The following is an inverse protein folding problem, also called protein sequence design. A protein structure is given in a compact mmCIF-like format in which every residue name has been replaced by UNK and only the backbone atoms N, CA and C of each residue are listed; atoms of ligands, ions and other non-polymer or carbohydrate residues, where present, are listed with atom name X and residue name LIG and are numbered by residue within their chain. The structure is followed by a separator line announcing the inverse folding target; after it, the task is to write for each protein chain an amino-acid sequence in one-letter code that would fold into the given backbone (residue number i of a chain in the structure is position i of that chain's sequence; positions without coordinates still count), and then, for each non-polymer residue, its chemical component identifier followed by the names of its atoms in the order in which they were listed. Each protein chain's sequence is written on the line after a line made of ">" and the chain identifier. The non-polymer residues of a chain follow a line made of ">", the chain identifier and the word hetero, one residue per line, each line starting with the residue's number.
data_IF_091498107177
#
_entry.id   IF_091498107177
#
_cell.length_a   1.000
_cell.length_b   1.000
_cell.length_c   1.000
_cell.angle_alpha   90.00
_cell.angle_beta   90.00
_cell.angle_gamma   90.00
#
_symmetry.space_group_name_H-M   'P 1'
#
loop_
_entity.id
_entity.type
_entity.pdbx_description
1 polymer ?
#
# COMPACT_ATOMS: atom_id res chain seq x y z
N UNK A 1 -1.55 26.01 3.53
CA UNK A 1 -0.01 25.41 3.24
C UNK A 1 0.83 25.69 4.82
N UNK A 2 1.47 24.53 5.46
CA UNK A 2 2.39 25.21 6.36
C UNK A 2 3.03 26.43 5.88
N UNK A 3 3.60 27.23 6.67
CA UNK A 3 3.79 28.21 6.79
C UNK A 3 5.30 27.79 6.12
N UNK A 4 6.53 28.80 5.18
CA UNK A 4 7.69 28.38 4.66
C UNK A 4 8.53 27.90 5.84
N UNK A 5 8.57 29.19 6.68
CA UNK A 5 9.29 29.73 8.12
C UNK A 5 9.28 28.31 9.14
N UNK A 6 8.38 27.59 9.06
CA UNK A 6 8.04 26.11 9.64
C UNK A 6 9.24 25.01 8.89
N UNK A 7 9.13 25.28 7.17
CA UNK A 7 9.95 24.36 6.98
C UNK A 7 11.28 24.29 7.07
N UNK A 8 11.82 25.57 6.64
CA UNK A 8 13.27 26.03 7.10
C UNK A 8 13.65 25.64 8.46
N UNK A 9 13.20 25.52 9.54
CA UNK A 9 13.48 25.19 10.96
C UNK A 9 13.51 23.60 11.32
N UNK A 10 12.51 22.98 10.41
CA UNK A 10 12.55 21.61 9.85
C UNK A 10 13.96 20.79 9.41
N UNK A 11 13.96 21.38 8.24
CA UNK A 11 15.19 21.48 7.75
C UNK A 11 16.47 21.42 8.56
N UNK A 12 16.62 22.70 9.11
CA UNK A 12 17.51 22.68 10.10
C UNK A 12 17.54 21.41 10.81
N UNK A 13 16.68 21.32 11.93
CA UNK A 13 16.63 20.53 12.98
C UNK A 13 16.98 18.96 12.46
N UNK A 14 16.83 18.70 11.26
CA UNK A 14 16.85 17.12 10.82
C UNK A 14 18.05 16.93 9.71
N UNK A 15 19.10 17.71 9.31
CA UNK A 15 19.95 18.05 8.41
C UNK A 15 19.93 17.72 7.39
N UNK A 16 18.67 17.99 6.71
CA UNK A 16 17.85 17.52 5.57
C UNK A 16 18.16 18.91 4.54
N UNK A 17 19.59 18.72 4.00
CA UNK A 17 20.07 19.59 3.13
C UNK A 17 19.63 19.88 1.68
N UNK A 18 19.13 18.90 1.02
CA UNK A 18 18.70 18.53 -0.50
C UNK A 18 17.34 18.50 -0.20
N UNK A 19 16.67 18.58 0.32
CA UNK A 19 15.15 17.73 -0.09
C UNK A 19 14.30 18.91 0.47
N UNK A 20 13.14 19.59 -0.82
CA UNK A 20 12.14 20.15 -0.63
C UNK A 20 11.01 19.76 -0.13
N UNK A 21 11.12 18.50 0.59
CA UNK A 21 9.45 17.55 0.89
C UNK A 21 10.21 17.68 2.46
N UNK A 22 9.80 17.98 3.39
CA UNK A 22 10.21 17.09 5.05
C UNK A 22 9.00 16.46 5.33
N UNK A 23 9.36 15.39 5.90
CA UNK A 23 8.84 14.03 5.62
C UNK A 23 7.86 14.45 6.83
N UNK A 24 6.75 14.10 6.78
CA UNK A 24 4.98 14.25 7.67
C UNK A 24 4.68 13.15 8.77
N UNK A 25 5.54 11.98 8.47
CA UNK A 25 5.53 10.98 9.97
C UNK A 25 6.44 11.44 10.52
N UNK A 26 6.54 11.90 11.92
CA UNK A 26 7.36 12.16 12.88
C UNK A 26 7.67 11.16 13.86
N UNK A 27 7.24 10.23 13.84
CA UNK A 27 7.07 8.77 15.09
C UNK A 27 6.28 7.79 14.68
N UNK A 28 6.97 6.63 14.39
CA UNK A 28 6.31 5.21 13.94
C UNK A 28 6.83 4.80 15.62
N UNK A 29 5.91 3.88 16.29
CA UNK A 29 6.31 3.51 17.19
C UNK A 29 5.19 1.79 17.48
N UNK A 30 6.12 0.73 17.40
CA UNK A 30 5.95 -0.59 17.87
C UNK A 30 5.75 -0.37 19.39
N UNK A 31 4.44 -1.26 19.97
CA UNK A 31 4.95 -1.79 21.10
C UNK A 31 3.67 -3.41 21.13
N UNK A 32 3.87 -4.18 22.09
CA UNK A 32 3.00 -5.18 22.45
C UNK A 32 2.24 -4.89 23.76
N UNK A 33 1.14 -5.15 23.99
CA UNK A 33 0.15 -5.34 24.84
C UNK A 33 0.77 -6.49 25.44
N UNK A 34 -0.03 -6.80 26.77
CA UNK A 34 0.22 -7.75 27.88
C UNK A 34 -0.52 -8.78 27.55
N UNK A 35 -2.05 -8.48 26.84
CA UNK A 35 -2.27 -9.59 25.66
C UNK A 35 -2.02 -9.90 24.19
N UNK A 36 -0.91 -10.18 24.33
CA UNK A 36 0.33 -10.24 22.94
C UNK A 36 -0.27 -9.32 21.52
N UNK A 37 -0.59 -8.52 21.66
CA UNK A 37 -1.14 -7.75 20.34
C UNK A 37 0.19 -6.32 20.38
N UNK A 38 0.60 -6.58 18.44
CA UNK A 38 1.61 -5.62 18.48
C UNK A 38 0.24 -4.82 17.86
N UNK A 39 0.76 -3.28 18.62
CA UNK A 39 0.49 -2.45 17.81
C UNK A 39 1.41 -1.32 17.18
N UNK A 40 0.85 -0.73 16.04
CA UNK A 40 1.40 0.25 15.97
C UNK A 40 0.81 2.06 16.50
N UNK A 41 1.59 3.19 16.50
CA UNK A 41 1.29 4.43 16.79
C UNK A 41 2.21 5.18 15.87
N UNK A 42 1.23 5.75 14.72
CA UNK A 42 2.41 6.89 13.95
C UNK A 42 1.53 8.36 14.28
N UNK A 43 2.39 9.07 14.29
CA UNK A 43 2.17 10.85 14.76
C UNK A 43 2.87 11.22 13.45
N UNK A 44 2.17 11.74 13.17
CA UNK A 44 2.59 12.48 11.63
C UNK A 44 2.27 14.48 12.05
N UNK A 45 2.85 15.38 11.59
CA UNK A 45 2.92 16.45 11.39
C UNK A 45 1.72 17.46 10.34
N UNK A 46 1.65 16.58 9.35
CA UNK A 46 0.54 16.93 8.90
C UNK A 46 0.00 16.16 7.42
N UNK A 47 -1.33 15.78 7.25
CA UNK A 47 -1.79 14.73 6.04
C UNK A 47 -2.86 15.15 5.62
N UNK A 48 -2.65 14.18 4.17
CA UNK A 48 -4.24 14.91 3.08
C UNK A 48 -4.72 13.58 3.87
N UNK A 49 -6.49 14.06 4.29
CA UNK A 49 -7.41 13.67 4.50
C UNK A 49 -7.68 12.21 3.33
N UNK A 50 -7.56 12.40 1.74
CA UNK A 50 -8.64 11.35 0.96
C UNK A 50 -7.28 10.74 0.59
N UNK A 51 -6.36 11.08 0.20
CA UNK A 51 -5.15 10.91 -0.81
C UNK A 51 -4.23 10.22 0.29
N UNK A 52 -3.66 10.83 1.19
CA UNK A 52 -2.25 10.61 2.58
C UNK A 52 -3.47 9.43 3.56
N UNK A 53 -4.00 9.92 4.59
CA UNK A 53 -4.10 9.59 5.71
C UNK A 53 -5.08 8.11 5.48
N UNK A 54 -6.43 8.04 4.76
CA UNK A 54 -7.37 7.25 4.60
C UNK A 54 -7.14 6.04 3.53
N UNK A 55 -5.57 6.24 3.01
CA UNK A 55 -5.53 5.48 1.72
C UNK A 55 -4.02 4.80 1.87
N UNK A 56 -3.00 5.85 1.30
CA UNK A 56 -1.71 5.39 1.03
C UNK A 56 -0.77 5.25 2.37
N UNK A 57 -1.11 5.68 3.57
CA UNK A 57 -0.51 5.96 4.70
C UNK A 57 -1.00 4.78 5.17
N UNK A 58 -2.25 4.71 5.06
CA UNK A 58 -3.09 3.45 6.19
C UNK A 58 -2.49 2.02 5.26
N UNK A 59 -2.17 2.13 4.04
CA UNK A 59 -2.03 1.02 3.45
C UNK A 59 -0.34 0.55 4.16
N UNK A 60 0.78 1.76 3.78
CA UNK A 60 1.87 1.69 4.43
C UNK A 60 2.06 1.21 5.42
N UNK A 61 1.40 1.76 6.69
CA UNK A 61 1.57 1.17 7.76
C UNK A 61 0.70 0.08 8.09
N UNK A 62 -0.11 -0.65 7.89
CA UNK A 62 -0.79 -1.72 8.13
C UNK A 62 -0.02 -2.85 7.63
N UNK A 63 0.64 -2.38 6.37
CA UNK A 63 1.37 -3.54 5.82
C UNK A 63 3.06 -3.22 7.01
N UNK A 64 3.41 -2.78 6.88
CA UNK A 64 4.57 -2.44 7.91
C UNK A 64 4.19 -2.88 9.24
N UNK A 65 3.64 -2.74 9.92
CA UNK A 65 2.83 -3.93 10.76
C UNK A 65 2.74 -5.15 11.01
N UNK A 66 2.38 -5.93 9.93
CA UNK A 66 2.17 -7.55 9.55
C UNK A 66 3.72 -7.76 8.92
N UNK A 67 4.37 -6.77 8.42
CA UNK A 67 5.95 -6.74 8.83
C UNK A 67 6.69 -7.33 9.81
N UNK A 68 6.40 -6.02 10.64
CA UNK A 68 7.02 -6.47 12.21
C UNK A 68 6.24 -7.80 12.79
N UNK A 69 5.34 -7.92 12.30
CA UNK A 69 4.48 -9.07 13.32
C UNK A 69 4.93 -10.44 12.77
N UNK A 70 5.34 -10.64 11.59
CA UNK A 70 5.95 -11.57 10.93
C UNK A 70 7.58 -12.34 11.37
N UNK A 71 8.09 -11.23 11.49
CA UNK A 71 9.18 -11.40 12.59
C UNK A 71 9.46 -11.60 13.62
N UNK A 72 8.54 -10.82 14.09
CA UNK A 72 7.94 -11.25 15.59
C UNK A 72 7.57 -12.75 16.20
N UNK A 73 6.80 -13.11 15.17
CA UNK A 73 6.74 -14.45 15.54
C UNK A 73 7.02 -15.57 15.50
N UNK A 74 8.28 -15.28 14.45
CA UNK A 74 9.76 -16.24 14.20
C UNK A 74 10.05 -16.23 15.03
N UNK A 75 10.29 -14.78 15.60
CA UNK A 75 11.99 -14.87 16.34
C UNK A 75 11.45 -14.97 17.80
N UNK A 76 10.51 -14.07 18.29
CA UNK A 76 10.48 -14.14 19.75
C UNK A 76 9.39 -14.91 20.24
N UNK A 77 7.99 -14.90 19.62
CA UNK A 77 6.61 -15.86 20.16
C UNK A 77 5.59 -15.89 18.98
N UNK A 78 5.66 -17.07 18.91
CA UNK A 78 4.19 -17.55 17.89
C UNK A 78 2.90 -17.21 18.33
N UNK A 79 2.48 -16.57 19.40
CA UNK A 79 1.30 -16.39 19.89
C UNK A 79 1.13 -14.90 19.51
N UNK A 80 1.83 -13.81 19.15
CA UNK A 80 1.79 -12.22 18.99
C UNK A 80 0.87 -12.26 18.09
N UNK A 81 0.09 -11.97 17.79
CA UNK A 81 -1.72 -11.05 17.17
C UNK A 81 -0.89 -9.70 16.79
N UNK A 82 -2.13 -9.59 15.33
CA UNK A 82 -2.16 -8.10 15.10
C UNK A 82 -2.96 -7.71 16.25
N UNK A 83 -2.54 -5.68 16.31
CA UNK A 83 -3.27 -5.41 17.07
C UNK A 83 -3.69 -4.08 16.63
N UNK A 84 -3.99 -2.52 17.16
CA UNK A 84 -4.60 -1.59 16.76
C UNK A 84 -3.48 -0.68 15.84
N UNK A 85 -3.29 -0.13 14.74
CA UNK A 85 -2.75 0.99 14.11
C UNK A 85 -3.88 2.34 14.59
N UNK A 86 -2.64 2.80 15.38
CA UNK A 86 -3.28 4.41 15.70
C UNK A 86 -2.62 5.23 14.70
N UNK A 87 -3.49 5.90 14.06
CA UNK A 87 -2.57 7.28 13.51
C UNK A 87 -3.33 8.49 13.95
N UNK A 88 -2.42 9.19 14.17
CA UNK A 88 -2.60 10.72 14.90
C UNK A 88 -2.13 11.63 14.16
N UNK A 89 -2.88 12.62 13.90
CA UNK A 89 -2.40 13.85 12.39
C UNK A 89 -2.39 15.32 12.73
N UNK A 90 -1.69 16.20 12.94
CA UNK A 90 -1.86 17.43 13.91
C UNK A 90 -2.58 18.41 13.40
N UNK A 91 -2.19 18.44 11.59
CA UNK A 91 -2.53 19.06 10.29
C UNK A 91 -3.21 18.54 9.32
N UNK A 92 -4.73 17.71 9.99
CA UNK A 92 -5.37 17.26 9.03
C UNK A 92 -5.82 18.09 7.48
N UNK A 93 -5.96 17.95 6.88
CA UNK A 93 -6.62 18.65 5.40
C UNK A 93 -6.71 17.82 4.22
N UNK A 94 -7.81 18.61 3.46
CA UNK A 94 -8.44 18.34 2.18
C UNK A 94 -7.19 19.58 1.07
N UNK A 95 -6.43 19.26 0.30
CA UNK A 95 -6.37 20.13 -0.78
C UNK A 95 -7.55 20.40 -2.16
N UNK A 96 -7.39 21.94 -2.26
CA UNK A 96 -8.25 22.03 -2.75
C UNK A 96 -8.95 21.54 -3.69
N UNK A 97 -8.00 21.04 -4.66
CA UNK A 97 -8.38 20.26 -6.35
C UNK A 97 -9.02 18.47 -5.98
N UNK A 98 -9.21 18.77 -4.80
CA UNK A 98 -9.86 16.93 -3.86
C UNK A 98 -11.41 17.78 -3.00
N UNK A 99 -11.36 18.77 -3.13
CA UNK A 99 -12.41 18.88 -2.30
C UNK A 99 -13.84 18.44 -2.98
N UNK A 100 -13.91 18.28 -4.20
CA UNK A 100 -14.95 17.81 -5.22
C UNK A 100 -14.94 16.55 -4.97
N UNK A 101 -13.67 15.30 -5.07
CA UNK A 101 -13.86 13.91 -4.38
C UNK A 101 -14.47 13.71 -3.10
N UNK A 102 -13.99 14.60 -2.69
CA UNK A 102 -14.05 14.91 -0.69
C UNK A 102 -16.24 14.93 -0.55
N UNK A 103 -16.24 15.87 -1.13
CA UNK A 103 -18.30 15.66 -1.23
C UNK A 103 -18.84 14.68 -1.95
N UNK A 104 -17.74 14.08 -3.34
CA UNK A 104 -18.79 12.76 -3.61
C UNK A 104 -18.57 11.63 -2.70
N UNK A 105 -17.59 11.50 -2.11
CA UNK A 105 -17.43 10.11 -0.75
C UNK A 105 -18.09 10.73 0.24
N UNK A 106 -18.26 12.08 0.99
CA UNK A 106 -19.20 12.36 1.60
C UNK A 106 -21.06 12.00 1.36
N UNK A 107 -21.31 12.30 0.23
CA UNK A 107 -22.52 11.90 -0.70
C UNK A 107 -22.83 10.86 -0.76
N UNK A 108 -22.32 9.87 -0.72
CA UNK A 108 -22.05 8.37 -1.19
C UNK A 108 -23.15 8.28 0.35
N UNK A 109 -24.10 8.28 0.76
CA UNK A 109 -24.62 7.71 1.89
C UNK A 109 -23.96 6.06 2.01
N UNK A 110 -23.53 5.71 2.90
CA UNK A 110 -23.28 4.58 3.84
C UNK A 110 -23.80 3.50 2.91
N UNK A 111 -23.01 3.07 1.51
CA UNK A 111 -22.91 1.67 1.19
C UNK A 111 -22.32 1.00 2.47
N UNK A 112 -22.65 0.18 3.51
CA UNK A 112 -22.08 -0.50 4.47
C UNK A 112 -20.83 -1.20 4.14
N UNK A 113 -19.75 -0.41 5.01
CA UNK A 113 -18.62 -0.78 4.64
C UNK A 113 -19.24 -1.98 5.57
N UNK A 114 -19.13 -3.26 4.71
CA UNK A 114 -19.21 -4.53 4.98
C UNK A 114 -17.67 -4.80 5.61
N UNK A 115 -17.68 -4.93 6.89
CA UNK A 115 -16.24 -5.83 7.52
C UNK A 115 -15.97 -6.71 6.58
N UNK A 116 -14.67 -6.22 5.63
CA UNK A 116 -14.18 -7.21 5.01
C UNK A 116 -13.08 -7.66 5.81
N UNK A 117 -13.47 -8.60 6.85
CA UNK A 117 -12.54 -9.77 7.41
C UNK A 117 -12.21 -10.63 6.18
N UNK A 118 -11.24 -10.49 6.02
CA UNK A 118 -10.31 -11.20 4.72
C UNK A 118 -9.69 -12.03 5.51
N UNK A 119 -10.33 -13.25 5.25
CA UNK A 119 -9.47 -14.75 5.97
C UNK A 119 -7.51 -14.95 5.06
N UNK A 120 -7.67 -14.18 4.11
CA UNK A 120 -6.42 -14.19 3.12
C UNK A 120 -5.40 -13.19 3.56
N UNK A 121 -4.38 -14.22 3.99
CA UNK A 121 -3.09 -13.88 4.94
C UNK A 121 -1.88 -12.86 3.99
N UNK A 122 -1.06 -12.00 5.00
CA UNK A 122 -0.24 -11.82 3.79
C UNK A 122 1.05 -12.69 4.58
N UNK A 123 1.51 -13.33 4.01
CA UNK A 123 2.72 -14.17 4.32
C UNK A 123 3.90 -13.36 3.85
N UNK A 124 5.24 -13.39 4.69
CA UNK A 124 6.13 -12.74 4.23
C UNK A 124 7.45 -14.21 4.22
N UNK A 125 8.52 -13.79 3.33
CA UNK A 125 9.68 -14.98 3.70
C UNK A 125 10.62 -14.51 4.47
N UNK A 126 11.38 -15.27 5.10
CA UNK A 126 11.47 -16.32 5.93
C UNK A 126 12.82 -15.28 6.97
N UNK A 127 13.02 -14.16 6.43
CA UNK A 127 14.18 -13.24 7.05
C UNK A 127 13.89 -12.05 6.64
N UNK A 128 14.00 -10.71 7.25
CA UNK A 128 14.13 -9.44 6.93
C UNK A 128 14.98 -9.43 5.44
N UNK A 129 16.08 -9.91 5.44
CA UNK A 129 16.72 -9.77 4.20
C UNK A 129 16.25 -10.03 2.88
N UNK A 130 15.22 -11.65 3.17
CA UNK A 130 15.11 -11.96 1.93
C UNK A 130 13.64 -11.20 1.77
N UNK A 131 12.65 -10.54 2.73
CA UNK A 131 11.60 -9.27 2.81
C UNK A 131 12.38 -8.19 1.88
N UNK A 132 13.24 -7.59 2.02
CA UNK A 132 14.52 -6.99 0.96
C UNK A 132 14.00 -6.65 -0.36
N UNK A 133 14.81 -8.32 -0.39
CA UNK A 133 15.24 -9.17 -0.98
C UNK A 133 13.81 -8.78 -2.53
N UNK A 134 12.38 -9.64 -2.25
CA UNK A 134 11.01 -9.51 -2.83
C UNK A 134 10.80 -8.55 -3.02
N UNK A 135 11.04 -7.01 -2.41
CA UNK A 135 10.36 -5.50 -2.49
C UNK A 135 11.51 -5.05 -3.40
N UNK A 136 12.32 -4.95 -3.60
CA UNK A 136 13.83 -4.88 -4.66
C UNK A 136 13.27 -5.35 -5.92
N UNK A 137 12.92 -6.68 -6.12
CA UNK A 137 13.03 -7.56 -7.38
C UNK A 137 11.29 -7.43 -7.92
N UNK A 138 10.37 -7.02 -6.91
CA UNK A 138 8.89 -6.25 -7.61
C UNK A 138 9.24 -5.30 -7.81
N UNK A 139 9.82 -4.00 -6.92
CA UNK A 139 9.82 -2.47 -7.55
C UNK A 139 10.49 -2.61 -8.77
N UNK A 140 11.94 -3.27 -9.08
CA UNK A 140 12.51 -3.36 -9.76
C UNK A 140 11.88 -3.95 -11.74
N UNK A 141 10.78 -4.93 -11.13
CA UNK A 141 9.87 -5.33 -12.54
C UNK A 141 8.88 -4.43 -12.48
N UNK A 142 8.84 -3.72 -12.19
CA UNK A 142 7.47 -2.75 -12.04
C UNK A 142 7.88 -1.58 -12.64
N UNK A 143 9.24 -1.02 -12.39
CA UNK A 143 9.69 0.14 -13.10
C UNK A 143 10.56 -0.02 -14.02
N UNK A 144 10.59 -1.41 -14.87
CA UNK A 144 11.06 -2.06 -16.22
C UNK A 144 9.70 -1.49 -17.37
N UNK A 145 8.45 -2.46 -16.62
CA UNK A 145 7.03 -1.57 -17.14
C UNK A 145 7.03 -0.84 -17.49
N UNK A 146 6.96 0.40 -16.51
CA UNK A 146 7.22 1.58 -16.95
C UNK A 146 7.75 2.57 -17.55
N UNK A 147 9.48 2.01 -17.27
CA UNK A 147 10.15 3.12 -18.48
C UNK A 147 10.51 2.25 -19.63
N UNK A 148 10.50 0.84 -20.01
CA UNK A 148 10.66 0.37 -21.21
C UNK A 148 9.21 0.79 -22.25
N UNK A 149 9.75 0.88 -23.61
CA UNK A 149 9.27 1.30 -24.76
C UNK A 149 8.35 0.03 -25.07
N UNK A 150 7.07 0.04 -25.38
CA UNK A 150 6.17 -0.79 -25.89
C UNK A 150 6.29 -1.84 -26.35
N UNK A 151 7.32 -1.74 -27.57
CA UNK A 151 7.70 -2.64 -28.44
C UNK A 151 8.64 -3.59 -27.77
N UNK A 152 8.79 -3.50 -26.81
CA UNK A 152 9.82 -3.84 -25.39
C UNK A 152 8.83 -5.30 -24.25
N UNK A 153 7.80 -4.54 -23.99
CA UNK A 153 6.86 -5.09 -23.31
C UNK A 153 6.22 -6.40 -23.96
N UNK A 154 6.13 -7.54 -22.99
CA UNK A 154 5.50 -8.97 -23.79
C UNK A 154 3.82 -8.31 -23.31
N UNK A 155 2.93 -9.36 -23.62
CA UNK A 155 1.78 -9.66 -22.91
C UNK A 155 1.57 -8.83 -21.71
N UNK A 156 0.32 -8.67 -21.06
CA UNK A 156 0.12 -8.85 -19.72
C UNK A 156 0.24 -9.91 -19.11
N UNK A 157 -0.71 -11.60 -19.86
CA UNK A 157 -0.33 -12.70 -19.02
C UNK A 157 1.25 -12.57 -19.25
N UNK A 158 2.13 -12.59 -20.72
CA UNK A 158 3.51 -13.23 -20.00
C UNK A 158 4.42 -12.40 -18.77
N UNK A 159 3.86 -10.96 -18.86
CA UNK A 159 4.20 -10.16 -17.65
C UNK A 159 3.48 -10.76 -16.01
N UNK A 160 2.34 -11.10 -16.00
CA UNK A 160 2.35 -11.71 -14.85
C UNK A 160 2.44 -13.34 -14.71
N UNK A 161 3.13 -13.99 -15.37
CA UNK A 161 4.09 -15.00 -15.58
C UNK A 161 5.78 -14.96 -14.84
N UNK A 162 6.41 -13.85 -15.64
CA UNK A 162 7.92 -12.43 -14.90
C UNK A 162 7.19 -12.74 -13.55
N UNK A 163 6.48 -12.03 -13.09
CA UNK A 163 6.22 -11.53 -12.08
C UNK A 163 6.58 -12.82 -10.82
N UNK A 164 4.91 -13.65 -10.87
CA UNK A 164 5.00 -14.95 -10.21
C UNK A 164 6.16 -15.59 -10.16
N UNK A 165 7.54 -15.46 -11.61
CA UNK A 165 8.48 -16.29 -10.83
C UNK A 165 9.46 -15.28 -10.00
N UNK A 166 9.09 -13.96 -9.37
CA UNK A 166 9.73 -13.46 -8.56
C UNK A 166 9.15 -13.96 -7.50
N UNK A 167 7.64 -14.11 -7.47
CA UNK A 167 7.12 -14.77 -6.17
C UNK A 167 7.77 -15.94 -5.82
N UNK A 168 7.77 -17.21 -6.69
CA UNK A 168 8.27 -18.64 -6.02
C UNK A 168 9.64 -18.59 -5.70
N UNK A 169 10.46 -17.72 -6.38
CA UNK A 169 11.86 -17.87 -5.60
C UNK A 169 11.83 -17.39 -3.94
N UNK A 170 10.77 -17.04 -3.48
CA UNK A 170 10.82 -16.51 -2.63
C UNK A 170 9.52 -17.36 -1.06
N UNK A 171 8.59 -17.65 -1.95
CA UNK A 171 7.81 -18.74 -1.24
C UNK A 171 7.11 -19.76 -1.82
N UNK A 172 6.88 -20.49 -1.18
CA UNK A 172 6.34 -22.08 -2.00
C UNK A 172 4.61 -21.80 -2.33
N UNK A 173 4.05 -21.44 -2.17
CA UNK A 173 2.41 -20.81 -2.57
C UNK A 173 2.57 -19.39 -2.47
N UNK A 174 2.14 -19.18 -3.69
CA UNK A 174 1.87 -17.35 -3.92
C UNK A 174 1.01 -16.98 -4.14
N UNK A 175 -0.38 -17.87 -4.46
CA UNK A 175 -1.53 -18.15 -5.46
C UNK A 175 -2.71 -17.49 -4.27
N UNK A 176 -2.37 -17.66 -2.63
CA UNK A 176 -2.91 -17.44 -2.12
C UNK A 176 -2.47 -16.56 -1.12
N UNK A 177 -1.33 -15.64 -1.56
CA UNK A 177 -0.77 -14.37 -0.56
C UNK A 177 -0.88 -13.20 -1.18
N UNK A 178 -2.05 -12.28 -0.05
CA UNK A 178 -2.51 -11.38 -0.33
C UNK A 178 -1.42 -10.20 -0.79
N UNK A 179 -0.36 -10.60 -0.33
CA UNK A 179 1.40 -9.85 -1.24
C UNK A 179 1.40 -10.27 -3.21
N UNK A 180 1.00 -10.88 -3.20
CA UNK A 180 0.77 -11.52 -4.43
C UNK A 180 -0.52 -10.75 -5.16
N UNK A 181 -1.56 -10.73 -4.56
CA UNK A 181 -2.70 -9.96 -5.09
C UNK A 181 -2.62 -8.78 -5.24
N UNK A 182 -1.83 -8.10 -4.61
CA UNK A 182 -1.59 -6.71 -4.39
C UNK A 182 -0.61 -6.35 -5.93
N UNK A 183 0.58 -7.26 -5.96
CA UNK A 183 1.65 -7.73 -7.32
C UNK A 183 0.78 -7.15 -8.34
N UNK A 184 0.08 -8.40 -8.23
CA UNK A 184 -0.91 -8.54 -9.88
C UNK A 184 -2.21 -7.47 -9.79
N UNK A 185 -2.41 -6.70 -9.34
CA UNK A 185 -3.19 -5.56 -9.19
C UNK A 185 -2.75 -4.41 -9.69
N UNK A 186 -1.29 -4.03 -9.28
CA UNK A 186 -0.18 -2.94 -9.61
C UNK A 186 0.32 -3.16 -11.10
N UNK A 187 0.38 -4.08 -11.42
CA UNK A 187 0.57 -4.94 -12.90
C UNK A 187 -0.35 -4.73 -13.51
N UNK A 188 -1.66 -4.72 -13.23
CA UNK A 188 -2.79 -4.87 -14.18
C UNK A 188 -2.91 -3.42 -14.59
N UNK A 189 -3.02 -2.59 -13.16
CA UNK A 189 -2.99 -0.83 -13.15
C UNK A 189 -1.86 -0.39 -14.62
N UNK A 190 -1.03 -0.34 -14.29
CA UNK A 190 -0.19 0.13 -15.30
C UNK A 190 -0.44 -0.27 -16.84
N UNK A 191 -1.18 -2.28 -16.88
CA UNK A 191 -1.03 -2.08 -18.15
C UNK A 191 -2.30 -1.37 -18.40
N UNK A 192 -3.75 -0.83 -17.94
CA UNK A 192 -4.61 -0.48 -17.90
C UNK A 192 -4.35 0.97 -18.67
N UNK A 193 -3.46 1.64 -17.36
CA UNK A 193 -3.30 3.18 -17.93
C UNK A 193 -2.23 3.38 -18.83
N UNK A 194 -1.41 2.12 -18.96
CA UNK A 194 -0.08 2.50 -19.99
C UNK A 194 -0.49 2.38 -21.50
N UNK A 195 -1.11 0.35 -21.76
CA UNK A 195 -0.81 -0.18 -22.86
C UNK A 195 -2.76 0.02 -23.28
N UNK A 196 -3.78 0.31 -21.94
CA UNK A 196 -4.98 0.60 -22.52
C UNK A 196 -5.72 -0.57 -22.52
N UNK A 197 -5.02 -2.09 -21.91
CA UNK A 197 -5.75 -3.52 -21.87
C UNK A 197 -7.05 -3.33 -20.50
N UNK A 198 -7.49 -4.23 -20.70
CA UNK A 198 -8.24 -4.46 -19.28
C UNK A 198 -7.55 -5.29 -18.64
N UNK A 199 -8.12 -5.03 -16.81
CA UNK A 199 -7.67 -5.33 -15.87
C UNK A 199 -8.12 -6.66 -16.30
N UNK A 200 -6.98 -7.57 -15.65
CA UNK A 200 -7.21 -9.15 -15.66
C UNK A 200 -6.76 -9.89 -14.34
N UNK A 201 -7.57 -9.79 -12.94
CA UNK A 201 -6.63 -10.25 -11.71
C UNK A 201 -6.80 -12.18 -12.00
N UNK A 202 -5.64 -12.47 -12.09
CA UNK A 202 -5.95 -14.32 -11.90
C UNK A 202 -5.52 -15.12 -10.62
N UNK A 203 -6.09 -13.90 -9.53
CA UNK A 203 -5.15 -14.33 -7.99
C UNK A 203 -6.87 -14.85 -7.28
N UNK A 204 -5.90 -16.41 -7.02
CA UNK A 204 -7.14 -16.90 -6.02
C UNK A 204 -7.48 -16.58 -4.81
N UNK A 205 -7.45 -15.38 -4.33
CA UNK A 205 -8.02 -14.88 -3.08
C UNK A 205 -8.85 -14.57 -3.07
N UNK A 206 -9.93 -14.18 -2.29
CA UNK A 206 -11.28 -14.13 -1.99
C UNK A 206 -12.04 -13.37 -2.72
N UNK A 207 -13.32 -13.50 -2.76
CA UNK A 207 -13.76 -12.55 -3.83
C UNK A 207 -13.94 -11.05 -2.90
N UNK A 208 -14.16 -11.23 -2.02
CA UNK A 208 -14.30 -9.50 -1.52
C UNK A 208 -12.77 -8.61 -1.71
N UNK A 209 -11.82 -9.47 -1.72
CA UNK A 209 -10.20 -8.68 -2.14
C UNK A 209 -10.64 -8.42 -3.49
N UNK A 210 -10.91 -9.30 -4.54
CA UNK A 210 -10.95 -9.39 -5.97
C UNK A 210 -12.16 -7.85 -6.18
N UNK A 211 -13.04 -8.04 -5.48
CA UNK A 211 -14.31 -6.88 -5.36
C UNK A 211 -13.76 -5.41 -5.10
N UNK A 212 -12.88 -5.39 -4.11
CA UNK A 212 -12.41 -4.14 -3.63
C UNK A 212 -11.49 -3.43 -4.44
N UNK A 213 -10.47 -4.13 -5.39
CA UNK A 213 -9.38 -3.87 -6.01
C UNK A 213 -10.39 -3.62 -7.28
N UNK A 214 -10.89 -4.21 -7.47
CA UNK A 214 -11.61 -4.10 -9.05
C UNK A 214 -12.80 -2.71 -9.08
N UNK A 215 -13.53 -2.96 -8.42
CA UNK A 215 -14.69 -1.27 -8.29
C UNK A 215 -14.07 -0.38 -7.31
N UNK A 216 -13.11 -0.28 -6.93
CA UNK A 216 -12.75 1.22 -6.26
C UNK A 216 -12.06 1.94 -6.87
N UNK A 217 -10.79 0.52 -7.44
CA UNK A 217 -9.80 1.54 -8.51
C UNK A 217 -9.67 1.69 -9.85
N UNK A 218 -10.71 0.74 -10.75
CA UNK A 218 -11.21 0.87 -11.77
C UNK A 218 -12.57 1.48 -12.59
N UNK A 219 -13.54 1.59 -11.74
CA UNK A 219 -15.22 2.10 -11.81
C UNK A 219 -14.97 3.38 -12.31
N UNK A 220 -13.86 4.29 -12.08
CA UNK A 220 -13.35 5.38 -12.16
C UNK A 220 -13.23 5.73 -13.61
N UNK A 221 -12.63 5.21 -14.25
CA UNK A 221 -11.75 5.65 -15.58
C UNK A 221 -12.78 5.27 -16.77
N UNK A 222 -14.01 5.00 -16.39
CA UNK A 222 -15.01 5.28 -17.66
C UNK A 222 -15.77 6.13 -17.38
N UNK A 223 -15.79 6.81 -16.70
CA UNK A 223 -16.67 8.46 -16.44
C UNK A 223 -15.61 9.46 -17.25
N UNK A 224 -14.59 9.31 -17.50
CA UNK A 224 -13.92 11.33 -17.69
C UNK A 224 -13.62 10.85 -19.59
N UNK A 225 -14.50 10.46 -20.06
CA UNK A 225 -14.88 9.93 -21.63
C UNK A 225 -15.94 10.24 -22.01
N UNK A 226 -16.57 11.41 -21.82
CA UNK A 226 -17.47 11.82 -22.64
C UNK A 226 -17.15 13.59 -22.62
#
# INVERSE_FOLDING_TARGET
>A
MPDRDTNESLIKVYNIEHSVDIPCNNLIHFFITPDKNLNIKIVQRSGDLIFGVSNINLFEFSLLQEIVLSILKREVDSEIKLGYLHQSVTNLHIYDDRVGQANEIYERKEEQMTDLINDDEISFPPSLQNIKSLFCDIVSFLERIITENEHKIDTIDMETENLKKIFIKHFVETERNLLWGYAEAALSYIFQERFNQPIVLKTKLSNDFNLSVTSNYFNNSNKDGL
#
